data_IF_604521429720
#
_entry.id   IF_604521429720
#
_cell.length_a   1.000
_cell.length_b   1.000
_cell.length_c   1.000
_cell.angle_alpha   90.00
_cell.angle_beta   90.00
_cell.angle_gamma   90.00
#
_symmetry.space_group_name_H-M   'P 1'
#
loop_
_entity.id
_entity.type
_entity.pdbx_description
1 polymer ?
#
# COMPACT_ATOMS: atom_id res chain seq x y z
N UNK A 1 -0.35 3.29 29.89
CA UNK A 1 -1.49 2.86 28.96
C UNK A 1 -0.40 1.92 28.54
N UNK A 2 -1.10 0.53 28.77
CA UNK A 2 -1.04 -0.78 27.67
C UNK A 2 -1.79 -1.03 26.74
N UNK A 3 -0.34 -1.34 26.07
CA UNK A 3 -0.60 -1.57 24.52
C UNK A 3 0.14 -2.43 24.18
N UNK A 4 -0.11 -3.70 23.40
CA UNK A 4 0.74 -4.44 22.90
C UNK A 4 1.42 -4.10 21.74
N UNK A 5 2.69 -4.57 20.90
CA UNK A 5 3.01 -4.47 19.90
C UNK A 5 2.64 -4.71 19.28
N UNK A 6 2.41 -4.46 17.66
CA UNK A 6 1.73 -4.71 16.40
C UNK A 6 2.94 -5.91 16.17
N UNK A 7 4.26 -5.97 16.17
CA UNK A 7 4.76 -6.86 15.23
C UNK A 7 5.31 -8.06 16.01
N UNK A 8 5.55 -7.67 17.52
CA UNK A 8 5.60 -9.18 18.66
C UNK A 8 4.91 -9.25 19.51
N UNK A 9 3.74 -8.47 19.84
CA UNK A 9 3.01 -8.62 20.69
C UNK A 9 3.08 -8.48 22.27
N UNK A 10 4.26 -7.72 21.98
CA UNK A 10 4.72 -7.95 23.98
C UNK A 10 3.96 -6.72 24.21
N UNK A 11 3.59 -6.65 25.22
CA UNK A 11 2.17 -6.02 26.54
C UNK A 11 3.49 -5.10 27.12
N UNK A 12 3.14 -3.41 26.52
CA UNK A 12 4.03 -2.64 28.02
C UNK A 12 2.85 -2.02 28.01
N UNK A 13 3.33 -0.61 29.13
CA UNK A 13 2.72 0.57 29.52
C UNK A 13 4.14 1.81 29.08
N UNK A 14 3.24 2.49 28.44
CA UNK A 14 3.82 4.09 27.79
C UNK A 14 3.78 4.89 28.16
N UNK A 15 4.05 5.29 29.27
CA UNK A 15 4.02 6.93 30.07
C UNK A 15 3.47 7.67 29.45
N UNK A 16 3.03 9.09 29.75
CA UNK A 16 2.74 10.22 28.89
C UNK A 16 3.62 10.61 28.20
N UNK A 17 3.76 10.54 26.79
CA UNK A 17 5.25 11.36 26.17
C UNK A 17 5.34 12.48 26.33
N UNK A 18 6.62 13.08 26.57
CA UNK A 18 6.57 14.81 26.32
C UNK A 18 7.06 14.93 24.69
N UNK A 19 6.90 16.32 24.83
CA UNK A 19 6.61 16.86 23.17
C UNK A 19 8.25 16.03 22.33
N UNK A 20 7.99 15.75 21.30
CA UNK A 20 9.31 15.26 20.95
C UNK A 20 9.62 13.77 20.75
N UNK A 21 9.53 13.25 21.77
CA UNK A 21 9.66 12.40 22.39
C UNK A 21 9.09 10.73 21.35
N UNK A 22 9.59 9.55 21.04
CA UNK A 22 9.02 8.74 20.27
C UNK A 22 9.52 7.02 21.59
N UNK A 23 8.78 6.76 21.60
CA UNK A 23 7.90 5.46 22.24
C UNK A 23 8.76 4.23 21.65
N UNK A 24 9.35 3.17 21.66
CA UNK A 24 10.07 2.04 20.72
C UNK A 24 9.63 0.97 21.76
N UNK A 25 9.32 -0.18 20.91
CA UNK A 25 9.43 -1.58 21.88
C UNK A 25 10.92 -1.88 22.17
N UNK A 26 10.95 -2.35 23.43
CA UNK A 26 12.37 -3.01 23.87
C UNK A 26 12.91 -4.38 23.05
N UNK A 27 11.66 -4.89 22.50
CA UNK A 27 11.92 -6.56 22.39
C UNK A 27 12.19 -6.38 20.07
N UNK A 28 11.19 -5.37 19.90
CA UNK A 28 11.50 -5.66 18.15
C UNK A 28 11.70 -4.16 17.35
N UNK A 29 11.94 -3.07 18.24
CA UNK A 29 12.54 -1.86 17.85
C UNK A 29 11.09 -0.89 17.01
N UNK A 30 10.01 -1.56 17.52
CA UNK A 30 8.69 -1.01 15.98
C UNK A 30 8.69 0.52 16.99
N UNK A 31 8.40 1.56 16.42
CA UNK A 31 8.21 2.82 17.03
C UNK A 31 6.22 2.39 17.01
N UNK A 32 6.29 2.93 18.37
CA UNK A 32 5.06 2.12 19.26
C UNK A 32 3.81 3.68 19.06
N UNK A 33 4.66 5.25 19.49
CA UNK A 33 3.83 6.15 19.53
C UNK A 33 5.14 7.34 19.25
N UNK A 34 4.96 8.79 18.86
CA UNK A 34 5.48 9.52 18.53
C UNK A 34 4.72 10.88 18.70
N UNK A 35 5.03 11.73 19.75
CA UNK A 35 3.99 13.04 19.81
C UNK A 35 4.72 14.24 18.87
N UNK A 36 5.95 14.21 18.19
CA UNK A 36 6.13 15.30 16.90
C UNK A 36 5.82 14.94 15.69
N UNK A 37 5.25 16.15 15.03
CA UNK A 37 4.69 16.61 13.61
C UNK A 37 3.48 15.87 13.60
N UNK A 38 3.20 15.68 14.33
CA UNK A 38 1.57 14.96 14.04
C UNK A 38 0.18 15.67 14.87
N UNK A 39 -0.58 16.03 14.16
CA UNK A 39 -2.15 16.80 14.19
C UNK A 39 -3.03 16.63 13.38
N UNK A 40 -4.08 16.38 14.65
CA UNK A 40 -5.30 15.97 13.68
C UNK A 40 -5.93 16.81 12.76
N UNK A 41 -5.47 18.24 12.76
CA UNK A 41 -6.25 19.88 12.49
C UNK A 41 -5.62 19.42 11.12
N UNK A 42 -4.12 18.87 10.66
CA UNK A 42 -2.66 19.33 9.84
C UNK A 42 -3.63 17.51 8.84
N UNK A 43 -3.86 16.94 9.58
CA UNK A 43 -4.23 15.57 8.87
C UNK A 43 -5.73 15.87 7.90
N UNK A 44 -6.71 16.44 9.10
CA UNK A 44 -8.15 16.93 7.98
C UNK A 44 -7.59 17.90 7.01
N UNK A 45 -6.83 18.70 7.14
CA UNK A 45 -6.80 20.31 6.15
C UNK A 45 -5.75 19.33 4.74
N UNK A 46 -5.25 18.34 5.20
CA UNK A 46 -4.43 17.67 3.93
C UNK A 46 -5.39 16.51 3.33
N UNK A 47 -6.02 15.86 3.98
CA UNK A 47 -7.06 14.77 3.69
C UNK A 47 -8.22 15.49 2.91
N UNK A 48 -8.82 16.57 3.38
CA UNK A 48 -9.95 17.51 2.71
C UNK A 48 -9.17 18.08 1.75
N UNK A 49 -8.09 19.14 1.49
CA UNK A 49 -7.34 19.20 0.32
C UNK A 49 -7.54 18.11 -0.68
N UNK A 50 -7.09 16.92 -0.25
CA UNK A 50 -6.70 15.90 -1.24
C UNK A 50 -8.23 15.56 -1.83
N UNK A 51 -9.24 15.53 -0.98
CA UNK A 51 -10.16 15.01 -1.65
C UNK A 51 -10.43 15.88 -2.47
N UNK A 52 -10.61 17.28 -2.44
CA UNK A 52 -11.16 18.47 -3.80
C UNK A 52 -10.10 18.65 -4.72
N UNK A 53 -9.31 18.19 -4.28
CA UNK A 53 -8.45 18.38 -5.54
C UNK A 53 -8.00 16.64 -6.77
N UNK A 54 -8.82 15.48 -6.23
CA UNK A 54 -9.20 14.57 -7.04
C UNK A 54 -9.97 14.75 -7.89
N UNK A 55 -11.06 16.15 -7.84
CA UNK A 55 -12.26 16.26 -8.66
C UNK A 55 -11.63 16.81 -10.17
N UNK A 56 -11.35 17.75 -9.52
CA UNK A 56 -10.10 18.17 -11.05
C UNK A 56 -9.03 17.28 -11.42
N UNK A 57 -8.18 16.45 -10.71
CA UNK A 57 -7.15 15.94 -10.85
C UNK A 57 -8.01 14.64 -12.09
N UNK A 58 -9.53 14.56 -12.06
CA UNK A 58 -10.07 13.24 -12.75
C UNK A 58 -10.48 13.98 -13.91
N UNK A 59 -11.55 15.41 -14.06
CA UNK A 59 -12.11 15.69 -14.57
C UNK A 59 -11.43 16.44 -15.78
N UNK A 60 -10.26 17.00 -15.26
CA UNK A 60 -9.52 17.92 -16.30
C UNK A 60 -8.29 17.20 -16.85
N UNK A 61 -7.85 17.44 -18.40
CA UNK A 61 -6.45 16.62 -18.83
C UNK A 61 -5.18 16.86 -18.00
N UNK A 62 -4.84 15.25 -18.01
CA UNK A 62 -3.22 15.16 -16.69
C UNK A 62 -2.79 15.42 -17.93
N UNK A 63 -2.52 15.10 -19.01
CA UNK A 63 -1.35 15.49 -20.54
C UNK A 63 -2.19 15.91 -22.09
N UNK A 64 -1.42 16.76 -22.67
CA UNK A 64 -1.97 16.60 -23.92
C UNK A 64 -0.65 17.05 -24.79
N UNK A 65 -0.79 15.56 -25.77
CA UNK A 65 0.06 15.71 -26.75
C UNK A 65 -0.05 16.35 -28.04
N UNK A 66 0.35 16.83 -29.10
CA UNK A 66 0.22 17.11 -30.43
C UNK A 66 1.18 16.37 -31.88
N UNK A 67 0.48 16.05 -32.17
CA UNK A 67 1.76 15.59 -33.61
C UNK A 67 0.91 16.12 -34.75
N UNK A 68 1.63 16.44 -35.83
CA UNK A 68 1.22 16.51 -36.86
C UNK A 68 -0.41 17.33 -37.09
N UNK A 69 -0.61 18.44 -36.19
CA UNK A 69 -1.71 19.35 -36.28
C UNK A 69 -2.82 18.29 -35.76
N UNK A 70 -2.90 17.30 -35.41
CA UNK A 70 -3.68 16.22 -34.27
C UNK A 70 -3.14 16.22 -32.40
N UNK A 71 -4.24 16.94 -32.22
CA UNK A 71 -4.06 17.16 -30.33
C UNK A 71 -4.73 15.55 -29.35
N UNK A 72 -3.74 14.90 -28.96
CA UNK A 72 -4.44 13.89 -27.80
C UNK A 72 -4.36 14.29 -26.63
N UNK A 73 -5.34 14.18 -25.80
CA UNK A 73 -5.43 14.28 -24.30
C UNK A 73 -5.86 13.21 -23.09
N UNK A 74 -4.92 12.78 -22.07
CA UNK A 74 -5.22 12.27 -21.51
C UNK A 74 -6.02 12.50 -19.98
N UNK A 75 -6.97 12.10 -19.50
CA UNK A 75 -7.80 12.27 -18.06
C UNK A 75 -7.33 10.83 -17.46
N UNK A 76 -7.40 11.02 -16.19
CA UNK A 76 -7.60 9.95 -15.68
C UNK A 76 -8.16 8.64 -15.65
N UNK A 77 -9.47 9.03 -15.93
CA UNK A 77 -10.52 7.99 -16.34
C UNK A 77 -10.33 7.79 -18.04
N UNK A 78 -9.58 8.30 -18.73
CA UNK A 78 -9.62 7.77 -20.53
C UNK A 78 -8.91 6.97 -20.11
N UNK A 79 -7.53 6.03 -19.57
CA UNK A 79 -7.48 5.22 -19.65
C UNK A 79 -7.77 4.15 -19.26
N UNK A 80 -9.10 4.21 -18.14
CA UNK A 80 -9.45 2.80 -17.80
C UNK A 80 -10.67 3.08 -18.96
N UNK A 81 -11.23 3.81 -19.88
CA UNK A 81 -11.80 3.64 -20.67
C UNK A 81 -11.51 2.91 -22.02
N UNK A 82 -10.17 3.52 -22.35
CA UNK A 82 -9.40 2.96 -23.83
C UNK A 82 -9.35 1.70 -23.38
N UNK A 83 -8.57 0.99 -22.08
CA UNK A 83 -8.29 -0.69 -21.95
C UNK A 83 -9.61 -1.34 -21.48
N UNK A 84 -11.11 -0.60 -21.23
CA UNK A 84 -12.13 -1.11 -21.57
C UNK A 84 -12.53 -1.48 -22.74
N UNK A 85 -12.29 -0.77 -23.57
CA UNK A 85 -12.47 -0.61 -25.00
C UNK A 85 -11.96 -1.45 -26.06
N UNK A 86 -10.36 -1.63 -24.98
CA UNK A 86 -9.42 -2.83 -26.00
C UNK A 86 -9.59 -4.37 -24.91
N UNK A 87 -11.01 -4.26 -24.33
CA UNK A 87 -11.52 -5.59 -23.97
C UNK A 87 -10.53 -6.44 -22.58
N UNK A 88 -9.86 -5.15 -22.19
CA UNK A 88 -8.95 -5.28 -21.02
C UNK A 88 -9.61 -5.09 -19.70
N UNK A 89 -10.47 -5.51 -19.42
CA UNK A 89 -11.61 -5.39 -18.51
C UNK A 89 -11.05 -5.49 -17.08
N UNK A 90 -10.33 -6.58 -16.54
CA UNK A 90 -9.90 -6.69 -15.62
C UNK A 90 -8.61 -5.84 -15.34
N UNK A 91 -8.03 -5.44 -15.81
CA UNK A 91 -6.56 -4.11 -15.39
C UNK A 91 -7.76 -2.71 -15.62
N UNK A 92 -8.94 -2.62 -16.46
CA UNK A 92 -9.46 -1.47 -16.15
C UNK A 92 -9.88 -1.19 -14.91
N UNK A 93 -10.72 -1.96 -14.33
CA UNK A 93 -11.71 -2.64 -13.03
C UNK A 93 -10.03 -2.33 -11.89
N UNK A 94 -8.96 -2.69 -12.19
CA UNK A 94 -8.54 -2.56 -10.92
C UNK A 94 -8.02 -1.12 -11.13
N UNK A 95 -7.36 -0.74 -11.77
CA UNK A 95 -6.94 1.00 -12.50
C UNK A 95 -7.67 1.73 -12.02
N UNK A 96 -8.67 1.37 -12.29
CA UNK A 96 -10.21 2.63 -11.65
C UNK A 96 -10.61 2.65 -9.96
N UNK A 97 -10.21 1.27 -10.02
CA UNK A 97 -10.49 0.96 -8.35
C UNK A 97 -8.97 1.62 -7.55
N UNK A 98 -8.11 1.39 -8.02
CA UNK A 98 -6.87 2.02 -7.41
C UNK A 98 -6.76 3.52 -7.16
N UNK A 99 -6.56 3.74 -8.91
CA UNK A 99 -6.28 5.54 -9.21
C UNK A 99 -7.53 6.65 -9.06
N UNK A 100 -8.76 6.00 -8.81
CA UNK A 100 -9.85 6.52 -8.82
C UNK A 100 -10.76 6.51 -7.71
N UNK A 101 -11.36 5.14 -7.72
CA UNK A 101 -12.62 5.11 -6.29
C UNK A 101 -11.94 5.44 -5.25
N UNK A 102 -10.80 4.14 -5.05
CA UNK A 102 -10.26 3.83 -3.91
C UNK A 102 -9.69 5.47 -2.90
N UNK A 103 -9.16 6.29 -3.91
CA UNK A 103 -8.88 7.17 -3.13
C UNK A 103 -9.89 8.18 -2.78
N UNK A 104 -10.92 8.45 -3.68
CA UNK A 104 -12.20 9.20 -3.16
C UNK A 104 -12.65 8.94 -1.96
N UNK A 105 -12.62 7.28 -1.99
CA UNK A 105 -13.51 6.75 -0.90
C UNK A 105 -12.29 6.93 0.45
N UNK A 106 -11.12 6.72 0.25
CA UNK A 106 -10.17 7.16 1.39
C UNK A 106 -10.38 8.66 1.78
N UNK A 107 -10.02 9.12 1.27
CA UNK A 107 -10.13 10.72 1.62
C UNK A 107 -11.55 10.94 1.97
N UNK A 108 -12.24 11.28 1.49
CA UNK A 108 -13.63 11.01 1.58
C UNK A 108 -13.83 10.81 3.39
N UNK A 109 -13.96 9.10 3.67
CA UNK A 109 -14.40 8.72 4.54
C UNK A 109 -13.43 9.22 5.74
N UNK A 110 -11.82 9.55 5.33
CA UNK A 110 -11.05 10.38 6.35
C UNK A 110 -11.04 11.86 6.74
N UNK A 111 -11.96 12.40 5.63
CA UNK A 111 -12.32 13.69 6.19
C UNK A 111 -13.14 14.04 6.87
N UNK A 112 -14.22 12.76 6.48
CA UNK A 112 -15.79 12.95 7.36
C UNK A 112 -15.56 12.23 8.41
N UNK A 113 -14.21 11.75 9.05
CA UNK A 113 -14.11 10.94 10.67
C UNK A 113 -13.49 12.31 11.34
N UNK A 114 -12.56 12.78 10.64
CA UNK A 114 -12.05 13.70 10.66
C UNK A 114 -12.46 15.16 11.71
N UNK A 115 -14.02 15.30 10.48
CA UNK A 115 -14.45 16.99 10.74
C UNK A 115 -15.81 16.52 12.09
N UNK A 116 -16.43 15.19 12.12
CA UNK A 116 -17.36 15.37 12.97
C UNK A 116 -16.50 14.87 14.23
N UNK A 117 -15.20 14.14 14.45
CA UNK A 117 -14.36 14.30 15.75
C UNK A 117 -13.99 15.96 15.99
N UNK A 118 -13.80 16.73 15.17
CA UNK A 118 -13.88 18.60 15.91
C UNK A 118 -14.83 18.90 16.02
N UNK A 119 -16.06 18.76 15.10
CA UNK A 119 -17.50 18.74 15.99
C UNK A 119 -18.18 18.74 17.04
N UNK A 120 -17.25 17.49 17.94
CA UNK A 120 -17.63 16.94 18.84
C UNK A 120 -18.55 15.76 18.63
N UNK A 121 -19.22 15.52 17.40
CA UNK A 121 -19.74 14.45 17.14
C UNK A 121 -19.47 13.11 16.99
N UNK A 122 -19.44 11.84 18.16
CA UNK A 122 -19.34 10.66 18.14
C UNK A 122 -20.37 9.36 17.62
N UNK A 123 -20.65 8.93 16.62
CA UNK A 123 -21.72 8.40 16.06
C UNK A 123 -21.04 6.81 16.38
N UNK A 124 -21.85 5.80 16.94
CA UNK A 124 -21.05 4.45 16.67
C UNK A 124 -20.40 3.47 15.41
N UNK A 125 -21.09 4.19 14.74
CA UNK A 125 -20.01 3.55 13.39
C UNK A 125 -18.99 4.62 12.79
N UNK A 126 -18.26 5.44 13.52
CA UNK A 126 -17.74 6.63 13.42
C UNK A 126 -15.84 5.65 13.48
N UNK A 127 -15.82 4.66 14.21
CA UNK A 127 -14.97 3.80 14.89
C UNK A 127 -14.47 2.68 13.06
N UNK A 128 -15.83 2.44 12.94
CA UNK A 128 -15.72 1.56 11.72
C UNK A 128 -15.27 2.45 10.31
N UNK A 129 -15.62 3.64 10.33
CA UNK A 129 -15.10 4.07 9.07
C UNK A 129 -13.83 4.63 8.95
N UNK A 130 -13.66 4.85 10.11
CA UNK A 130 -12.28 5.47 10.13
C UNK A 130 -11.38 4.00 10.01
N UNK A 131 -11.63 2.74 10.49
CA UNK A 131 -11.11 1.45 10.17
C UNK A 131 -10.72 1.57 8.79
N UNK A 132 -12.34 1.45 8.05
CA UNK A 132 -11.98 1.27 6.68
C UNK A 132 -10.87 2.29 5.51
N UNK A 133 -11.24 3.81 6.37
CA UNK A 133 -10.36 4.90 5.65
C UNK A 133 -8.88 4.41 6.01
N UNK A 134 -8.37 3.42 7.20
CA UNK A 134 -6.92 3.36 7.02
C UNK A 134 -6.53 1.96 6.45
N UNK A 135 -7.61 0.91 6.33
CA UNK A 135 -7.34 -0.71 5.46
C UNK A 135 -7.43 -0.13 3.97
N UNK A 136 -8.31 1.30 3.30
CA UNK A 136 -8.02 1.85 1.98
C UNK A 136 -6.82 2.27 1.52
N UNK A 137 -5.60 2.63 3.07
CA UNK A 137 -4.62 3.30 2.73
C UNK A 137 -3.56 2.47 1.44
N UNK A 138 -3.25 1.28 2.14
CA UNK A 138 -2.86 0.43 1.05
C UNK A 138 -2.62 0.37 -0.57
N UNK A 139 -4.44 1.14 -0.31
CA UNK A 139 -4.97 0.30 -1.97
C UNK A 139 -5.39 2.05 -2.59
N UNK A 140 -5.29 2.77 -1.81
CA UNK A 140 -5.21 4.18 -2.67
C UNK A 140 -4.27 4.56 -3.33
N UNK A 141 -3.63 4.49 -3.91
CA UNK A 141 -2.53 5.06 -4.88
C UNK A 141 -2.52 6.12 -5.71
N UNK A 142 -2.88 7.31 -5.17
CA UNK A 142 -2.53 8.72 -5.88
C UNK A 142 -1.01 8.64 -6.43
N UNK A 143 -0.13 8.78 -5.27
CA UNK A 143 1.57 8.92 -5.24
C UNK A 143 2.04 8.48 -6.54
N UNK A 144 1.54 6.63 -6.03
CA UNK A 144 2.19 5.29 -7.34
C UNK A 144 1.88 5.70 -9.07
N UNK A 145 0.12 6.38 -9.18
CA UNK A 145 -0.22 6.97 -10.28
C UNK A 145 0.72 7.85 -10.90
N UNK A 146 0.53 8.79 -10.31
CA UNK A 146 1.86 10.36 -10.28
C UNK A 146 3.11 9.47 -10.68
N UNK A 147 4.10 8.62 -9.92
CA UNK A 147 5.26 8.61 -10.80
C UNK A 147 4.75 7.89 -11.95
N UNK A 148 4.07 7.02 -12.00
CA UNK A 148 3.43 5.98 -13.40
C UNK A 148 3.21 7.43 -14.50
N UNK A 149 2.65 8.40 -14.08
CA UNK A 149 2.49 9.50 -14.57
C UNK A 149 3.97 10.02 -15.63
N UNK A 150 5.02 10.30 -14.30
CA UNK A 150 6.28 11.02 -14.92
C UNK A 150 6.95 9.78 -15.89
N UNK A 151 6.61 8.48 -15.08
CA UNK A 151 7.35 7.69 -16.22
C UNK A 151 6.95 7.80 -17.72
N UNK A 152 5.07 7.84 -17.69
CA UNK A 152 4.40 7.66 -18.74
C UNK A 152 5.29 9.57 -20.00
N UNK A 153 5.34 10.13 -19.16
CA UNK A 153 5.33 11.27 -19.68
C UNK A 153 7.46 11.92 -20.32
N UNK A 154 7.91 10.92 -19.23
CA UNK A 154 9.55 11.08 -19.62
C UNK A 154 9.90 10.01 -21.09
N UNK A 155 8.68 9.19 -21.09
CA UNK A 155 8.64 8.46 -22.28
C UNK A 155 8.05 9.02 -23.73
N UNK A 156 7.15 9.89 -23.74
CA UNK A 156 6.52 10.55 -24.62
C UNK A 156 7.45 11.88 -24.85
N UNK A 157 7.72 12.24 -23.90
CA UNK A 157 8.85 14.07 -23.91
C UNK A 157 9.81 13.47 -25.27
N UNK A 158 10.46 12.35 -25.17
CA UNK A 158 11.56 11.62 -25.82
C UNK A 158 11.06 12.13 -27.16
N UNK A 159 10.16 11.65 -27.52
CA UNK A 159 9.52 11.67 -29.19
C UNK A 159 8.88 12.73 -29.67
N UNK A 160 8.08 13.66 -28.76
CA UNK A 160 7.10 14.23 -28.84
C UNK A 160 6.68 15.58 -28.04
N UNK A 161 6.31 16.43 -28.41
CA UNK A 161 6.27 17.83 -27.20
C UNK A 161 4.85 17.45 -27.06
N UNK A 162 5.12 17.38 -25.29
CA UNK A 162 3.74 16.98 -24.26
C UNK A 162 3.83 18.27 -23.03
N UNK A 163 2.53 18.92 -23.20
CA UNK A 163 1.64 19.64 -22.54
C UNK A 163 1.28 19.04 -20.76
N UNK A 164 1.43 19.79 -19.65
CA UNK A 164 1.08 18.90 -18.43
C UNK A 164 0.07 19.83 -18.83
N UNK A 165 -1.14 19.42 -18.07
CA UNK A 165 -2.72 19.59 -18.39
C UNK A 165 -2.92 20.42 -16.63
N UNK A 166 -3.92 21.04 -16.30
CA UNK A 166 -4.69 21.40 -15.08
C UNK A 166 -4.32 19.95 -14.17
N UNK A 167 -5.52 18.96 -14.78
CA UNK A 167 -5.55 17.95 -14.14
C UNK A 167 -4.29 17.17 -13.45
N UNK A 168 -3.30 17.38 -14.51
CA UNK A 168 -1.66 16.51 -14.04
C UNK A 168 -1.14 17.85 -12.78
N UNK A 169 -1.50 18.86 -12.76
CA UNK A 169 -1.23 19.85 -11.86
C UNK A 169 -1.73 19.59 -10.46
N UNK A 170 -3.05 19.49 -10.74
CA UNK A 170 -4.14 19.15 -9.43
C UNK A 170 -3.67 17.51 -8.70
N UNK A 171 -3.38 16.76 -9.64
CA UNK A 171 -2.37 15.12 -9.66
C UNK A 171 -1.27 15.38 -8.63
N UNK A 172 -0.48 15.99 -8.95
CA UNK A 172 0.97 16.47 -7.95
C UNK A 172 0.44 16.76 -7.08
N UNK A 173 -0.20 17.78 -6.54
CA UNK A 173 -0.92 18.45 -5.31
C UNK A 173 -1.11 17.74 -4.40
N UNK A 174 -2.16 16.84 -5.24
CA UNK A 174 -3.21 15.97 -4.26
C UNK A 174 -2.29 14.72 -3.49
N UNK A 175 -0.90 13.92 -4.40
CA UNK A 175 0.00 13.32 -4.17
C UNK A 175 0.77 13.64 -3.43
N UNK A 176 1.20 15.21 -2.77
CA UNK A 176 1.81 15.55 -2.12
C UNK A 176 1.29 15.77 -0.95
N UNK A 177 -0.10 16.24 -0.78
CA UNK A 177 -0.94 16.40 0.25
C UNK A 177 -1.11 14.38 0.86
N UNK A 178 -1.41 13.83 -0.21
CA UNK A 178 -1.76 12.58 0.22
C UNK A 178 -0.43 12.04 1.11
N UNK A 179 0.58 12.64 1.40
CA UNK A 179 1.64 11.99 1.94
C UNK A 179 2.24 13.01 3.18
N UNK A 180 1.58 14.02 2.93
CA UNK A 180 1.55 15.00 4.03
C UNK A 180 0.17 14.29 5.00
N UNK A 181 -0.56 14.31 4.12
CA UNK A 181 -1.99 13.75 5.20
C UNK A 181 -1.38 12.11 5.96
N UNK A 182 -0.45 11.15 5.50
CA UNK A 182 -0.25 9.76 5.63
C UNK A 182 0.97 10.52 7.54
N UNK A 183 2.01 11.44 7.08
CA UNK A 183 2.88 11.84 8.04
C UNK A 183 1.82 12.60 8.70
N UNK A 184 1.34 13.61 8.84
CA UNK A 184 0.62 14.46 10.02
C UNK A 184 0.09 13.61 11.03
N UNK A 185 -0.78 12.46 10.08
CA UNK A 185 -1.81 11.76 11.45
C UNK A 185 -1.82 11.03 12.32
N UNK A 186 -1.99 11.45 13.19
CA UNK A 186 -1.96 10.76 14.77
C UNK A 186 -3.15 9.51 14.90
N UNK A 187 -2.82 8.27 14.51
CA UNK A 187 -3.70 7.02 14.44
C UNK A 187 -4.41 6.40 15.46
N UNK A 188 -3.47 6.51 16.55
CA UNK A 188 -3.90 6.64 18.07
C UNK A 188 -4.21 7.79 18.75
N UNK A 189 -3.75 8.63 18.35
CA UNK A 189 -4.77 10.61 19.35
C UNK A 189 -6.02 10.47 18.67
N UNK A 190 -6.43 9.95 17.46
CA UNK A 190 -7.94 9.65 16.70
C UNK A 190 -8.81 8.60 17.29
N UNK A 191 -8.35 7.42 17.56
CA UNK A 191 -8.35 6.19 18.14
C UNK A 191 -9.01 6.51 19.61
N UNK A 192 -8.06 7.16 20.45
CA UNK A 192 -8.57 7.91 21.80
C UNK A 192 -9.63 8.81 21.48
N UNK A 193 -9.30 9.72 20.86
CA UNK A 193 -10.75 10.88 20.59
C UNK A 193 -12.04 10.19 20.43
N UNK A 194 -11.94 8.68 19.15
CA UNK A 194 -13.47 7.89 19.30
C UNK A 194 -14.07 7.42 20.50
N UNK A 195 -13.62 6.90 21.28
CA UNK A 195 -13.46 5.53 22.19
C UNK A 195 -12.21 6.11 23.45
N UNK A 196 -12.71 6.62 24.47
CA UNK A 196 -12.08 6.55 25.72
C UNK A 196 -11.69 5.42 26.19
N UNK A 197 -10.63 5.10 26.50
CA UNK A 197 -10.43 3.86 27.27
C UNK A 197 -10.77 2.89 28.08
N UNK A 198 -11.26 1.60 27.44
CA UNK A 198 -11.58 0.51 28.16
C UNK A 198 -11.09 0.59 29.49
N UNK A 199 -11.00 0.34 30.76
CA UNK A 199 -10.23 -0.42 31.89
C UNK A 199 -9.61 -1.41 31.89
N UNK A 200 -8.05 -1.15 32.09
CA UNK A 200 -7.60 -2.26 31.77
C UNK A 200 -8.22 -3.38 32.17
N UNK A 201 -7.84 -4.87 31.60
CA UNK A 201 -8.40 -5.72 32.24
C UNK A 201 -7.67 -6.37 33.64
N UNK A 202 -8.24 -7.14 34.71
CA UNK A 202 -7.19 -7.51 35.71
C UNK A 202 -6.29 -8.01 35.64
N UNK A 203 -4.90 -7.94 36.43
CA UNK A 203 -3.64 -8.03 35.33
C UNK A 203 -3.64 -9.50 36.08
N UNK A 204 -4.37 -10.25 35.93
CA UNK A 204 -4.79 -12.02 36.54
C UNK A 204 -5.42 -12.44 34.97
N UNK A 205 -5.74 -11.50 34.41
CA UNK A 205 -6.61 -12.12 33.43
C UNK A 205 -5.83 -12.01 31.90
N UNK A 206 -5.42 -13.53 31.18
CA UNK A 206 -5.57 -13.72 29.98
C UNK A 206 -5.91 -12.34 29.08
N UNK A 207 -5.37 -11.75 28.44
CA UNK A 207 -5.77 -10.02 27.75
C UNK A 207 -5.09 -10.57 25.63
N UNK A 208 -6.49 -9.94 25.03
CA UNK A 208 -6.14 -9.77 23.46
C UNK A 208 -6.00 -8.35 23.35
N UNK A 209 -5.09 -7.97 22.46
CA UNK A 209 -4.65 -6.98 21.65
C UNK A 209 -5.69 -6.70 20.34
N UNK A 210 -7.07 -5.75 20.08
CA UNK A 210 -7.76 -5.44 18.66
C UNK A 210 -5.97 -5.19 17.66
N UNK A 211 -5.71 -5.66 16.96
CA UNK A 211 -4.68 -5.76 15.64
C UNK A 211 -5.20 -4.63 15.04
N UNK A 212 -5.79 -3.68 14.89
CA UNK A 212 -6.20 -2.69 14.27
C UNK A 212 -6.35 -1.05 15.13
N UNK A 213 -7.04 -1.53 16.42
CA UNK A 213 -6.96 -0.01 16.98
C UNK A 213 -6.16 -0.13 17.91
N UNK A 214 -5.35 -1.50 18.52
CA UNK A 214 -4.47 -1.15 19.71
C UNK A 214 -5.20 -1.40 20.91
N UNK A 215 -6.65 -1.81 21.07
CA UNK A 215 -7.35 -1.89 22.52
C UNK A 215 -6.81 -3.25 22.77
N UNK A 216 -6.32 -3.13 24.18
CA UNK A 216 -6.21 -4.44 25.21
C UNK A 216 -7.78 -4.65 25.44
N UNK A 217 -8.35 -5.95 25.22
CA UNK A 217 -9.73 -6.11 25.66
C UNK A 217 -9.22 -7.59 26.44
N UNK A 218 -9.96 -8.22 27.36
CA UNK A 218 -10.13 -9.35 27.98
C UNK A 218 -10.32 -10.63 26.94
N UNK A 219 -9.10 -11.91 27.06
CA UNK A 219 -9.20 -12.74 26.09
C UNK A 219 -10.42 -13.75 25.94
N UNK A 220 -11.37 -13.67 26.97
CA UNK A 220 -12.67 -13.74 26.92
C UNK A 220 -13.77 -13.28 25.37
N UNK A 221 -13.38 -12.24 25.49
CA UNK A 221 -14.02 -11.25 24.38
C UNK A 221 -13.26 -12.07 22.76
N UNK A 222 -12.53 -12.80 22.61
CA UNK A 222 -12.02 -13.84 21.86
C UNK A 222 -13.44 -13.89 20.46
N UNK A 223 -12.86 -13.58 19.45
CA UNK A 223 -14.36 -13.73 18.68
C UNK A 223 -15.34 -12.60 18.53
N UNK A 224 -15.90 -11.91 19.40
CA UNK A 224 -16.29 -10.72 19.61
C UNK A 224 -15.95 -10.06 18.99
N UNK A 225 -16.77 -8.81 18.30
CA UNK A 225 -16.25 -7.35 18.02
C UNK A 225 -15.88 -6.67 18.73
N UNK A 226 -14.92 -5.93 18.42
CA UNK A 226 -14.13 -4.64 19.07
C UNK A 226 -14.87 -3.55 19.70
N UNK A 227 -15.06 -3.03 20.83
CA UNK A 227 -16.13 -2.03 20.94
C UNK A 227 -15.45 -0.70 20.26
N UNK A 228 -14.33 -1.06 20.36
CA UNK A 228 -13.82 0.67 19.50
C UNK A 228 -14.07 0.74 17.97
N UNK A 229 -13.83 -0.49 17.51
CA UNK A 229 -13.41 -0.19 15.50
C UNK A 229 -14.44 -1.56 14.80
N UNK A 230 -15.02 -2.57 15.42
CA UNK A 230 -16.49 -3.31 15.45
C UNK A 230 -15.45 -4.46 14.60
N UNK A 231 -14.05 -4.68 14.79
CA UNK A 231 -13.15 -6.06 13.85
C UNK A 231 -13.18 -6.68 15.26
N UNK A 232 -13.84 -8.35 14.74
CA UNK A 232 -13.56 -9.48 15.35
C UNK A 232 -12.15 -9.34 16.07
N UNK A 233 -12.34 -9.57 17.39
CA UNK A 233 -11.31 -9.84 18.01
C UNK A 233 -10.61 -11.46 18.04
N UNK A 234 -9.37 -11.21 17.72
CA UNK A 234 -8.57 -12.91 17.33
C UNK A 234 -6.94 -12.26 17.73
N UNK A 235 -6.47 -13.47 18.66
CA UNK A 235 -5.29 -13.04 19.05
C UNK A 235 -4.13 -13.49 17.89
N UNK A 236 -4.42 -14.12 16.95
CA UNK A 236 -3.66 -13.87 15.76
C UNK A 236 -4.42 -14.00 14.37
N UNK A 237 -3.72 -13.61 12.88
CA UNK A 237 -4.63 -14.01 11.62
C UNK A 237 -5.12 -15.23 11.71
N UNK A 238 -6.25 -15.93 11.19
CA UNK A 238 -6.89 -17.32 10.83
C UNK A 238 -6.06 -18.09 9.44
N UNK A 239 -5.67 -19.24 9.69
CA UNK A 239 -4.88 -19.53 8.36
C UNK A 239 -3.94 -18.98 8.32
N UNK A 240 -3.01 -17.79 8.32
CA UNK A 240 -2.14 -17.05 7.86
C UNK A 240 -0.79 -17.56 7.12
N UNK A 241 -0.35 -18.80 7.49
CA UNK A 241 0.79 -19.62 7.10
C UNK A 241 -0.27 -20.39 6.25
N UNK A 242 -0.52 -20.71 5.81
CA UNK A 242 -1.68 -21.69 4.35
C UNK A 242 -1.86 -20.47 3.71
N UNK A 243 -2.70 -19.12 4.24
CA UNK A 243 -3.22 -18.75 3.25
C UNK A 243 -1.42 -17.42 2.36
N UNK A 244 -0.92 -17.12 3.62
CA UNK A 244 0.15 -16.59 2.87
C UNK A 244 0.98 -17.51 1.58
N UNK A 245 1.03 -19.08 2.50
CA UNK A 245 1.99 -19.83 1.48
C UNK A 245 1.23 -19.89 0.21
N UNK A 246 0.02 -19.86 -0.39
CA UNK A 246 -0.78 -19.80 -0.67
C UNK A 246 -0.94 -18.90 -2.05
N UNK A 247 -0.90 -18.16 -1.87
CA UNK A 247 -0.74 -16.41 -2.74
C UNK A 247 0.83 -16.28 -2.75
N UNK A 248 2.37 -16.69 -1.65
CA UNK A 248 3.22 -16.64 -2.45
C UNK A 248 3.36 -17.88 -4.01
N UNK A 249 3.02 -19.10 -3.98
CA UNK A 249 2.90 -20.11 -5.02
C UNK A 249 2.35 -19.49 -5.94
N UNK A 250 0.95 -18.79 -6.03
CA UNK A 250 0.45 -18.29 -6.97
C UNK A 250 1.08 -17.49 -7.32
N UNK A 251 1.98 -16.44 -6.81
CA UNK A 251 2.27 -15.15 -7.43
C UNK A 251 4.11 -15.79 -7.89
N UNK A 252 4.51 -16.39 -7.60
CA UNK A 252 5.77 -17.66 -8.58
C UNK A 252 5.31 -17.86 -9.49
N UNK A 253 3.86 -18.50 -9.48
CA UNK A 253 3.69 -18.98 -10.69
C UNK A 253 2.98 -17.88 -11.83
N UNK A 254 2.69 -16.84 -11.17
CA UNK A 254 1.96 -15.42 -12.13
C UNK A 254 3.54 -14.83 -12.55
N UNK A 255 4.54 -14.88 -12.16
CA UNK A 255 6.37 -14.20 -12.19
C UNK A 255 5.97 -14.67 -13.69
N UNK A 256 6.26 -15.23 -14.04
CA UNK A 256 7.07 -16.18 -15.26
C UNK A 256 6.01 -15.44 -16.00
N UNK A 257 4.71 -15.60 -16.14
CA UNK A 257 3.95 -15.27 -17.71
C UNK A 257 4.06 -13.77 -17.42
N UNK A 258 3.89 -13.05 -16.47
CA UNK A 258 4.33 -11.75 -16.18
C UNK A 258 5.21 -11.17 -16.66
N UNK A 259 6.84 -11.61 -16.73
CA UNK A 259 7.98 -11.38 -17.55
C UNK A 259 8.55 -12.35 -19.17
N UNK A 260 7.53 -13.45 -19.23
CA UNK A 260 7.65 -13.64 -20.18
C UNK A 260 7.18 -13.17 -21.80
N UNK A 261 5.78 -12.73 -21.48
CA UNK A 261 4.73 -12.05 -22.60
C UNK A 261 5.34 -10.76 -22.39
N UNK A 262 4.94 -10.28 -24.00
CA UNK A 262 4.79 -8.73 -23.87
C UNK A 262 3.88 -8.24 -23.03
N UNK A 263 4.18 -6.95 -22.56
CA UNK A 263 3.33 -6.05 -21.50
C UNK A 263 2.60 -5.10 -22.68
N UNK A 264 2.74 -4.64 -23.46
CA UNK A 264 2.50 -3.85 -24.68
C UNK A 264 2.70 -4.69 -25.81
N UNK A 265 1.85 -4.41 -26.99
CA UNK A 265 2.29 -4.51 -28.61
C UNK A 265 2.11 -2.85 -29.24
N UNK A 266 3.06 -2.62 -29.85
CA UNK A 266 2.96 -1.32 -30.88
C UNK A 266 2.80 -1.30 -32.01
N UNK A 267 2.16 -0.63 -32.82
CA UNK A 267 1.51 -0.32 -34.18
C UNK A 267 2.29 0.76 -34.60
N UNK A 268 3.14 0.36 -35.36
CA UNK A 268 3.95 1.60 -36.10
C UNK A 268 4.15 1.32 -37.51
N UNK A 269 3.47 2.18 -38.40
CA UNK A 269 3.24 1.97 -39.62
C UNK A 269 3.17 0.79 -39.97
N UNK A 270 1.99 -0.09 -39.87
CA UNK A 270 1.75 -1.72 -39.49
C UNK A 270 2.73 -3.01 -39.34
N UNK A 271 3.49 -2.53 -38.99
CA UNK A 271 4.66 -2.79 -37.77
C UNK A 271 4.23 -3.26 -36.49
N UNK A 272 4.07 -4.70 -36.23
CA UNK A 272 3.57 -5.02 -34.40
C UNK A 272 5.16 -5.31 -34.04
N UNK A 273 5.14 -4.68 -32.71
CA UNK A 273 6.46 -4.18 -32.01
C UNK A 273 5.87 -4.70 -31.26
N UNK A 274 6.48 -5.85 -29.92
CA UNK A 274 6.42 -6.43 -28.96
C UNK A 274 6.90 -5.85 -27.58
N UNK A 275 6.80 -5.35 -26.82
CA UNK A 275 7.22 -4.76 -25.94
C UNK A 275 7.32 -5.51 -24.25
N UNK A 276 8.27 -6.07 -24.07
CA UNK A 276 8.34 -7.06 -22.39
C UNK A 276 9.09 -5.76 -21.59
N UNK A 277 8.74 -5.86 -20.24
CA UNK A 277 9.29 -5.20 -19.91
C UNK A 277 10.50 -5.07 -19.44
N UNK A 278 11.31 -5.67 -19.92
CA UNK A 278 13.44 -6.00 -19.64
C UNK A 278 13.26 -4.70 -21.27
N UNK A 279 12.52 -5.18 -22.55
CA UNK A 279 12.55 -4.23 -23.67
C UNK A 279 12.65 -2.92 -22.90
N UNK A 280 11.83 -2.34 -22.35
CA UNK A 280 11.32 -1.23 -21.98
C UNK A 280 12.31 -0.31 -20.76
N UNK A 281 13.10 -1.47 -20.16
CA UNK A 281 14.36 -0.98 -19.59
C UNK A 281 15.35 -0.89 -20.18
N UNK A 282 15.62 -1.58 -20.73
CA UNK A 282 16.71 -1.61 -22.06
C UNK A 282 16.75 -0.28 -22.87
N UNK A 283 15.35 -0.16 -23.62
CA UNK A 283 14.96 1.52 -24.39
C UNK A 283 15.80 2.37 -23.59
N UNK A 284 15.43 2.88 -21.86
CA UNK A 284 15.25 3.24 -21.16
C UNK A 284 17.02 3.52 -21.26
N UNK A 285 17.46 2.82 -20.91
CA UNK A 285 19.35 2.96 -21.07
C UNK A 285 19.78 3.24 -22.03
N UNK A 286 19.48 2.68 -23.33
CA UNK A 286 19.67 3.26 -24.47
C UNK A 286 19.72 5.23 -24.85
N UNK A 287 18.60 5.54 -24.58
CA UNK A 287 18.06 6.52 -24.39
C UNK A 287 18.42 7.50 -23.53
N UNK A 288 19.76 6.89 -22.77
CA UNK A 288 20.21 7.84 -21.85
C UNK A 288 19.66 7.55 -20.10
N UNK A 289 18.29 7.62 -20.56
CA UNK A 289 17.44 7.88 -19.49
C UNK A 289 17.68 6.88 -17.83
N UNK A 290 18.78 6.43 -17.51
CA UNK A 290 19.53 5.78 -16.38
C UNK A 290 18.52 6.22 -15.20
N UNK A 291 18.18 6.90 -14.49
CA UNK A 291 17.35 6.68 -13.27
C UNK A 291 16.31 6.41 -13.15
N UNK A 292 15.65 6.61 -14.97
CA UNK A 292 14.16 5.81 -14.91
C UNK A 292 14.37 4.27 -15.47
N UNK A 293 15.33 4.12 -16.28
CA UNK A 293 15.45 2.66 -16.45
C UNK A 293 16.12 1.72 -14.88
N UNK A 294 16.71 1.98 -14.26
CA UNK A 294 16.76 1.51 -12.59
C UNK A 294 15.20 1.44 -11.85
N UNK A 295 14.55 2.72 -12.14
CA UNK A 295 13.40 2.77 -10.96
C UNK A 295 12.68 2.00 -11.74
N UNK A 296 12.45 1.56 -12.99
CA UNK A 296 11.52 0.66 -13.40
C UNK A 296 11.55 -0.76 -13.29
N UNK A 297 12.98 -1.00 -13.72
CA UNK A 297 13.98 -2.33 -13.17
C UNK A 297 13.10 -2.72 -11.28
N UNK A 298 13.70 -1.65 -10.98
CA UNK A 298 13.11 -1.99 -9.51
C UNK A 298 11.86 -1.75 -9.17
N UNK A 299 10.92 -1.14 -9.45
CA UNK A 299 9.61 -1.10 -9.13
C UNK A 299 8.96 -2.76 -9.51
N UNK A 300 9.08 -3.15 -10.63
CA UNK A 300 8.55 -3.97 -11.60
C UNK A 300 9.18 -5.96 -11.90
N UNK A 301 10.41 -5.98 -10.93
CA UNK A 301 11.31 -7.05 -11.18
C UNK A 301 11.69 -6.88 -9.73
N UNK A 302 12.98 -5.94 -9.14
CA UNK A 302 12.84 -6.25 -7.97
C UNK A 302 12.23 -6.16 -6.64
N UNK A 303 11.30 -5.73 -7.01
CA UNK A 303 10.44 -5.19 -5.99
C UNK A 303 9.61 -6.51 -5.30
N UNK A 304 8.62 -7.28 -6.51
CA UNK A 304 7.89 -8.47 -6.63
C UNK A 304 8.84 -9.72 -6.42
N UNK A 305 10.11 -9.51 -6.86
CA UNK A 305 11.09 -10.49 -6.35
C UNK A 305 11.05 -10.82 -4.52
N UNK A 306 11.94 -9.38 -4.42
CA UNK A 306 12.21 -9.31 -2.69
C UNK A 306 10.68 -9.82 -1.91
N UNK A 307 9.85 -9.27 -2.37
CA UNK A 307 8.11 -9.82 -1.67
C UNK A 307 8.31 -11.34 -1.49
N UNK A 308 8.17 -12.09 -2.90
CA UNK A 308 8.28 -12.96 -3.13
C UNK A 308 9.37 -14.07 -2.46
N UNK A 309 10.37 -13.67 -2.23
CA UNK A 309 11.71 -14.34 -1.27
C UNK A 309 11.31 -14.16 -0.04
N UNK A 310 11.16 -12.98 0.06
CA UNK A 310 11.29 -12.48 1.73
C UNK A 310 10.17 -13.07 2.56
N UNK A 311 8.84 -13.11 2.02
CA UNK A 311 8.01 -13.67 2.48
C UNK A 311 7.94 -15.38 2.42
N UNK A 312 8.86 -16.24 1.18
CA UNK A 312 8.84 -17.59 1.44
C UNK A 312 9.57 -17.66 2.29
N UNK A 313 11.08 -16.73 2.56
CA UNK A 313 11.85 -17.09 4.00
C UNK A 313 11.19 -16.88 5.28
N UNK A 314 10.62 -15.96 5.34
CA UNK A 314 9.18 -15.88 6.51
C UNK A 314 8.83 -17.04 6.97
N UNK A 315 7.78 -17.78 5.91
CA UNK A 315 6.95 -18.68 5.74
C UNK A 315 8.37 -20.30 6.14
N UNK A 316 9.17 -20.14 5.30
CA UNK A 316 10.30 -21.80 5.96
C UNK A 316 10.80 -21.35 7.72
N UNK A 317 10.95 -19.93 7.77
CA UNK A 317 11.80 -19.73 9.04
C UNK A 317 10.75 -20.04 9.95
N UNK A 318 9.69 -19.69 9.86
CA UNK A 318 8.08 -20.02 11.10
C UNK A 318 8.37 -21.63 11.05
N UNK A 319 8.36 -22.59 9.49
CA UNK A 319 8.12 -24.07 9.97
C UNK A 319 9.58 -24.31 10.60
N UNK A 320 10.20 -23.72 10.27
CA UNK A 320 11.65 -25.01 10.90
C UNK A 320 11.88 -23.63 12.01
N UNK A 321 11.32 -23.38 13.20
CA UNK A 321 11.39 -22.66 13.62
C UNK A 321 11.77 -23.76 14.91
N UNK A 322 13.13 -23.32 15.11
CA UNK A 322 13.48 -24.33 16.67
C UNK A 322 13.61 -23.46 17.62
N UNK A 323 12.89 -24.29 19.34
CA UNK A 323 12.68 -23.65 20.10
C UNK A 323 13.89 -23.10 20.94
N UNK A 324 14.14 -21.85 21.45
CA UNK A 324 15.39 -21.42 22.49
C UNK A 324 15.47 -20.27 21.80
N UNK A 325 15.95 -19.35 22.83
CA UNK A 325 16.37 -18.16 22.97
C UNK A 325 17.41 -18.05 23.10
N UNK A 326 18.66 -17.86 22.00
CA UNK A 326 19.91 -17.21 21.87
C UNK A 326 19.95 -15.66 21.65
N UNK A 327 20.39 -14.90 22.11
CA UNK A 327 20.90 -13.55 21.56
C UNK A 327 20.54 -13.44 19.89
N UNK A 328 21.81 -14.11 19.32
CA UNK A 328 22.20 -14.12 18.11
C UNK A 328 20.55 -14.39 16.97
N UNK A 329 20.00 -14.75 17.41
CA UNK A 329 18.02 -15.14 17.64
C UNK A 329 17.26 -14.31 17.43
N UNK A 330 17.34 -13.39 18.49
CA UNK A 330 16.85 -11.98 18.80
C UNK A 330 17.08 -10.91 17.81
N UNK A 331 18.62 -11.13 17.46
CA UNK A 331 18.67 -9.84 16.72
C UNK A 331 18.54 -10.34 14.98
N UNK A 332 18.17 -11.86 14.71
CA UNK A 332 17.79 -12.28 13.30
C UNK A 332 16.06 -12.05 13.19
N UNK A 333 15.78 -12.03 14.68
CA UNK A 333 13.95 -11.58 14.59
C UNK A 333 13.45 -10.23 14.41
N UNK A 334 14.51 -9.60 14.95
CA UNK A 334 14.20 -7.77 14.96
C UNK A 334 14.78 -7.52 13.62
N UNK A 335 15.56 -7.95 12.87
CA UNK A 335 15.83 -7.96 11.30
C UNK A 335 14.90 -8.44 10.13
N UNK A 336 14.36 -9.82 10.67
CA UNK A 336 13.64 -10.33 9.84
C UNK A 336 12.36 -9.47 10.02
N UNK A 337 11.69 -8.79 11.30
CA UNK A 337 10.63 -7.80 11.03
C UNK A 337 10.36 -6.66 11.02
N UNK A 338 12.03 -6.24 10.54
CA UNK A 338 12.25 -4.62 10.01
C UNK A 338 11.85 -5.19 8.88
N UNK A 339 12.58 -6.16 7.93
CA UNK A 339 12.14 -6.68 6.27
C UNK A 339 11.07 -6.22 6.51
N UNK A 340 10.54 -7.53 6.79
CA UNK A 340 8.71 -7.64 6.75
C UNK A 340 8.07 -5.73 6.72
N UNK A 341 8.25 -5.35 7.67
CA UNK A 341 7.76 -3.67 7.19
C UNK A 341 8.10 -2.89 6.19
N UNK A 342 9.10 -3.16 5.95
CA UNK A 342 9.96 -2.64 4.42
C UNK A 342 8.95 -2.87 3.27
N UNK A 343 9.12 -4.93 3.34
CA UNK A 343 8.57 -5.19 2.03
C UNK A 343 7.33 -4.58 2.33
N UNK A 344 6.56 -4.38 2.93
CA UNK A 344 4.92 -4.46 3.43
C UNK A 344 4.62 -2.52 2.45
N UNK A 345 5.75 -1.80 3.40
CA UNK A 345 5.50 -0.66 2.94
C UNK A 345 5.70 0.14 1.48
N UNK A 346 7.03 -0.56 0.85
CA UNK A 346 7.76 -0.77 -0.50
C UNK A 346 6.71 -1.42 -1.26
N UNK A 347 6.15 -2.12 -1.18
CA UNK A 347 4.98 -3.35 -1.52
C UNK A 347 4.30 -2.37 -2.77
N UNK A 348 3.47 -1.58 -2.15
CA UNK A 348 2.65 -0.43 -3.10
C UNK A 348 3.32 -0.17 -4.41
N UNK A 349 4.54 0.23 -4.42
CA UNK A 349 5.38 0.70 -5.86
C UNK A 349 5.23 -0.05 -7.04
N UNK A 350 4.74 -1.43 -6.47
CA UNK A 350 5.20 -2.29 -7.89
C UNK A 350 4.12 -2.24 -8.86
N UNK A 351 2.83 -1.23 -8.69
CA UNK A 351 1.84 -0.91 -9.71
C UNK A 351 2.12 0.13 -10.57
N UNK A 352 3.54 0.66 -10.52
CA UNK A 352 3.91 1.77 -11.18
C UNK A 352 3.75 1.74 -12.53
N UNK A 353 4.08 0.36 -13.09
CA UNK A 353 3.92 -0.15 -15.17
C UNK A 353 3.00 -0.42 -15.38
N UNK A 354 1.79 -1.19 -14.28
CA UNK A 354 0.05 -0.91 -14.77
C UNK A 354 -0.01 0.70 -14.84
N UNK A 355 0.24 1.73 -13.63
CA UNK A 355 -0.27 2.98 -13.99
C UNK A 355 0.28 3.85 -15.08
N UNK A 356 1.59 3.57 -16.10
CA UNK A 356 2.26 3.78 -16.78
C UNK A 356 1.66 3.70 -18.01
N UNK A 357 1.63 2.56 -18.04
CA UNK A 357 0.30 1.69 -18.96
C UNK A 357 -0.94 2.34 -20.06
N UNK A 358 -1.26 2.84 -18.34
CA UNK A 358 -2.93 3.28 -18.32
C UNK A 358 -2.67 5.22 -18.67
N UNK A 359 -2.05 5.67 -18.54
CA UNK A 359 -1.27 6.70 -18.91
C UNK A 359 -1.29 7.22 -20.40
N UNK A 360 -0.11 6.51 -20.45
CA UNK A 360 -0.03 6.14 -21.86
C UNK A 360 -0.57 5.58 -23.32
N UNK A 361 -0.83 5.02 -22.68
CA UNK A 361 -2.43 4.01 -23.81
C UNK A 361 -2.94 5.13 -24.33
N UNK A 362 -3.63 5.91 -23.84
CA UNK A 362 -5.16 6.94 -24.55
C UNK A 362 -4.25 8.24 -25.68
N UNK A 363 -2.99 8.11 -24.96
CA UNK A 363 -2.05 9.34 -25.85
C UNK A 363 -1.62 8.84 -26.66
N UNK A 364 -0.64 7.79 -26.87
CA UNK A 364 -0.39 6.78 -28.30
C UNK A 364 -1.24 6.23 -29.21
N UNK A 365 -2.84 6.65 -29.02
CA UNK A 365 -3.88 6.65 -30.02
C UNK A 365 -3.69 7.65 -31.46
N UNK A 366 -3.10 7.46 -31.84
CA UNK A 366 -2.88 8.45 -33.48
C UNK A 366 -3.32 7.68 -34.97
N UNK A 367 -4.86 6.57 -34.61
CA UNK A 367 -5.29 6.21 -35.72
C UNK A 367 -4.14 4.90 -36.53
N UNK A 368 -3.58 5.31 -37.58
CA UNK A 368 -3.49 4.41 -39.01
C UNK A 368 -1.92 4.52 -38.21
N UNK A 369 -1.12 5.80 -37.43
CA UNK A 369 -0.04 5.98 -37.83
C UNK A 369 0.92 5.20 -36.54
N UNK A 370 0.07 5.34 -35.39
CA UNK A 370 0.82 4.94 -34.13
C UNK A 370 -0.48 4.31 -33.14
N UNK A 371 -0.41 3.39 -32.70
CA UNK A 371 -1.58 2.63 -31.76
C UNK A 371 -1.08 1.89 -30.78
N UNK A 372 -0.85 1.93 -29.73
CA UNK A 372 -0.72 1.20 -28.55
C UNK A 372 -1.48 0.49 -28.03
N UNK A 373 -1.45 -0.81 -27.91
CA UNK A 373 -2.73 -1.84 -27.57
C UNK A 373 -1.90 -2.49 -25.94
N UNK A 374 -2.39 -2.92 -24.78
CA UNK A 374 -1.73 -3.88 -24.17
C UNK A 374 -2.03 -5.46 -24.42
N UNK A 375 -0.77 -5.96 -23.88
CA UNK A 375 -0.68 -7.57 -24.26
C UNK A 375 -1.10 -8.31 -22.51
N UNK A 376 -0.96 -9.84 -23.27
CA UNK A 376 -1.30 -10.79 -22.37
C UNK A 376 -0.30 -10.48 -21.43
N UNK A 377 0.97 -9.99 -20.93
CA UNK A 377 1.87 -9.86 -19.83
C UNK A 377 1.05 -8.67 -18.90
N UNK A 378 0.06 -7.80 -19.25
CA UNK A 378 -0.24 -6.47 -18.32
C UNK A 378 -1.29 -7.36 -17.38
N UNK A 379 -2.55 -8.06 -17.53
CA UNK A 379 -3.03 -8.66 -16.32
C UNK A 379 -2.35 -9.79 -15.83
N UNK A 380 -1.35 -10.91 -16.19
CA UNK A 380 -0.43 -11.43 -15.35
C UNK A 380 0.44 -10.10 -14.58
N UNK A 381 1.13 -9.55 -14.72
CA UNK A 381 2.00 -8.56 -13.94
C UNK A 381 1.16 -7.70 -12.93
N UNK A 382 -0.07 -7.13 -13.06
CA UNK A 382 -1.47 -6.56 -12.33
C UNK A 382 -1.53 -7.47 -11.40
N UNK A 383 -2.38 -9.00 -11.42
CA UNK A 383 -2.01 -10.19 -10.77
C UNK A 383 -0.94 -10.49 -9.62
N UNK A 384 0.36 -10.85 -10.17
CA UNK A 384 1.53 -10.92 -9.42
C UNK A 384 1.56 -9.70 -8.62
N UNK A 385 1.40 -8.23 -8.85
CA UNK A 385 1.51 -7.35 -8.19
C UNK A 385 -0.14 -7.22 -6.79
N UNK A 386 -1.12 -7.55 -6.99
CA UNK A 386 -2.36 -7.62 -6.28
C UNK A 386 -2.03 -8.65 -5.18
N UNK A 387 -1.76 -10.27 -5.93
CA UNK A 387 -1.57 -11.36 -4.53
C UNK A 387 -0.15 -11.04 -4.15
N UNK A 388 0.57 -10.52 -4.39
CA UNK A 388 1.78 -10.33 -3.10
C UNK A 388 1.65 -8.96 -2.32
N UNK A 389 0.65 -8.61 -2.91
CA UNK A 389 -0.22 -7.37 -1.82
C UNK A 389 -1.18 -8.13 -1.04
N UNK A 390 -2.05 -8.96 -0.87
CA UNK A 390 -2.57 -9.60 -0.20
C UNK A 390 -1.71 -10.58 0.20
N UNK A 391 -0.68 -11.63 -0.27
CA UNK A 391 0.36 -12.17 0.22
C UNK A 391 1.05 -10.84 1.74
N UNK A 392 1.74 -9.98 1.56
CA UNK A 392 1.97 -9.20 2.78
C UNK A 392 1.07 -9.10 3.73
N UNK A 393 -0.03 -8.62 3.20
CA UNK A 393 -1.21 -8.33 4.26
C UNK A 393 -1.55 -9.77 5.19
N UNK A 394 -2.09 -10.93 4.27
CA UNK A 394 -2.33 -12.34 5.31
C UNK A 394 -1.24 -12.75 6.26
N UNK A 395 0.11 -12.52 5.64
CA UNK A 395 0.85 -12.97 6.65
C UNK A 395 0.68 -11.92 8.05
N UNK A 396 1.08 -13.19 9.36
CA UNK A 396 1.31 -12.15 10.75
C UNK A 396 3.06 -12.30 11.18
N UNK A 397 3.66 -11.06 11.58
CA UNK A 397 4.94 -11.21 11.53
C UNK A 397 5.00 -11.90 13.05
N UNK A 398 3.72 -11.66 14.18
CA UNK A 398 3.72 -12.11 15.56
C UNK A 398 3.94 -13.80 15.40
N UNK A 399 3.53 -14.91 14.74
CA UNK A 399 4.19 -15.94 14.15
C UNK A 399 5.19 -16.39 13.95
N UNK A 400 6.32 -15.44 13.41
CA UNK A 400 7.15 -15.61 13.97
C UNK A 400 8.19 -15.55 15.32
N UNK A 401 7.44 -14.57 16.19
CA UNK A 401 8.01 -14.72 17.78
C UNK A 401 7.32 -15.81 18.40
N UNK A 402 5.90 -16.22 18.07
CA UNK A 402 5.48 -16.94 18.90
C UNK A 402 6.01 -18.20 18.48
N UNK A 403 6.78 -18.85 17.42
CA UNK A 403 7.49 -19.87 16.57
C UNK A 403 9.42 -20.06 17.68
N UNK A 404 9.59 -18.95 18.11
CA UNK A 404 10.88 -18.46 19.00
C UNK A 404 10.66 -18.54 20.33
N UNK A 405 9.37 -18.59 21.27
CA UNK A 405 8.73 -18.08 22.41
C UNK A 405 8.17 -19.46 22.51
N UNK A 406 7.76 -20.52 21.89
CA UNK A 406 7.11 -21.65 22.23
C UNK A 406 7.74 -22.40 23.19
N UNK A 407 9.02 -22.09 23.43
CA UNK A 407 9.69 -23.44 24.43
C UNK A 407 9.24 -22.72 25.81
N UNK A 408 8.89 -21.77 26.15
CA UNK A 408 8.31 -20.95 27.41
C UNK A 408 6.79 -21.29 27.22
N UNK A 409 5.99 -21.97 28.11
CA UNK A 409 4.47 -21.64 28.24
C UNK A 409 4.29 -20.54 28.74
N UNK A 410 5.39 -19.94 29.38
CA UNK A 410 4.51 -18.36 30.29
C UNK A 410 4.78 -17.73 29.43
N UNK A 411 3.40 -16.73 29.27
CA UNK A 411 3.43 -15.72 28.25
C UNK A 411 4.55 -14.80 28.18
N UNK A 412 4.70 -13.87 26.84
CA UNK A 412 5.59 -12.70 26.52
C UNK A 412 6.11 -12.36 28.35
N UNK A 413 7.01 -12.02 28.73
CA UNK A 413 7.80 -11.61 29.86
C UNK A 413 6.68 -10.36 29.85
N UNK A 414 6.07 -9.74 31.26
CA UNK A 414 5.96 -8.34 31.86
C UNK A 414 7.12 -8.02 32.72
N UNK A 415 8.11 -7.62 31.43
CA UNK A 415 8.62 -6.15 32.28
C UNK A 415 8.51 -5.78 33.52
N UNK A 416 9.06 -5.63 34.83
CA UNK A 416 8.59 -4.73 35.54
C UNK A 416 8.57 -3.41 35.54
#
# INVERSE_FOLDING_TARGET
>A
MTIACTDCGTLQDIPPLPWGAIAVCPTCDNRLERTNGRSINAALACASATFVLLFPANLAPLMVVSMLGMTRQSRLGSGVVTLWQHQWVLVALLVAAFAVVLPFVRFGLLSLVLTLLQLGHRPRWLGGAFRWSLHLDQWAMPDVFLLGGVVGYSRIAAAMPVKIGWGGICLILAAFLCMLSRAALDKRAVWRALSPESPAPPEDQAVIACRFCDLVCSAVAEGSPCPRCGLRLRARKPDAMVRTAALVIAGLALFIPANVYPMSVDRQLGVLVPHRIVDGIEELFQAHLWPLGVLIFCTSIAIPLLKLAGLSWFLISVWHGRPGIQLRRLRRLVLKTRLCRLIDEIGRWSCVDVFTIAVFLPLMQFGGLVSTNAANGAPAFLLVVVVTMLASQAFDPRLMWDAAFAAHPQGVPREP
#
